data_IF_381883931475
#
_entry.id   IF_381883931475
#
_cell.length_a   1.000
_cell.length_b   1.000
_cell.length_c   1.000
_cell.angle_alpha   90.00
_cell.angle_beta   90.00
_cell.angle_gamma   90.00
#
_symmetry.space_group_name_H-M   'P 1'
#
loop_
_entity.id
_entity.type
_entity.pdbx_description
1 polymer ?
#
# COMPACT_ATOMS: atom_id res chain seq x y z
N UNK A 1 9.33 -9.91 -3.93
CA UNK A 1 8.63 -8.24 -3.70
C UNK A 1 7.40 -8.53 -4.37
N UNK A 2 7.12 -8.72 -5.62
CA UNK A 2 6.10 -8.73 -6.62
C UNK A 2 4.65 -9.18 -5.61
N UNK A 3 5.18 -10.33 -5.21
CA UNK A 3 4.38 -11.25 -4.67
C UNK A 3 3.31 -10.81 -3.20
N UNK A 4 4.08 -10.39 -2.41
CA UNK A 4 3.74 -10.03 -1.00
C UNK A 4 3.06 -8.48 -1.34
N UNK A 5 3.09 -7.78 -1.85
CA UNK A 5 2.05 -6.88 -2.91
C UNK A 5 0.85 -6.88 -3.30
N UNK A 6 1.15 -7.90 -4.22
CA UNK A 6 0.04 -8.57 -5.27
C UNK A 6 -1.09 -8.79 -3.77
N UNK A 7 -0.87 -9.70 -2.59
CA UNK A 7 -1.35 -10.48 -1.66
C UNK A 7 -2.04 -9.46 -0.98
N UNK A 8 -1.12 -8.26 -0.73
CA UNK A 8 -1.57 -7.18 0.00
C UNK A 8 -3.04 -6.30 -0.35
N UNK A 9 -2.34 -5.98 -1.99
CA UNK A 9 -3.70 -5.51 -3.02
C UNK A 9 -4.93 -6.12 -2.47
N UNK A 10 -5.02 -7.54 -2.95
CA UNK A 10 -6.07 -8.10 -3.10
C UNK A 10 -6.67 -8.65 -1.87
N UNK A 11 -6.10 -8.15 -0.36
CA UNK A 11 -6.82 -8.74 1.14
C UNK A 11 -7.56 -7.19 0.78
N UNK A 12 -6.90 -5.75 0.30
CA UNK A 12 -7.38 -4.69 0.83
C UNK A 12 -8.39 -4.42 -0.33
N UNK A 13 -8.65 -5.12 -1.49
CA UNK A 13 -9.48 -5.11 -2.37
C UNK A 13 -11.51 -5.04 -2.24
N UNK A 14 -11.41 -5.11 -1.17
CA UNK A 14 -12.87 -5.17 -0.42
C UNK A 14 -13.22 -3.72 0.06
N UNK A 15 -12.51 -3.14 0.67
CA UNK A 15 -12.17 -1.95 1.22
C UNK A 15 -13.04 -0.90 0.31
N UNK A 16 -13.21 0.51 1.00
CA UNK A 16 -13.39 1.76 0.51
C UNK A 16 -11.76 2.08 0.15
N UNK A 17 -12.44 2.98 -0.88
CA UNK A 17 -10.75 3.40 -2.15
C UNK A 17 -9.98 4.49 -0.91
N UNK A 18 -10.91 5.28 -0.14
CA UNK A 18 -10.47 6.35 1.13
C UNK A 18 -9.35 5.28 2.33
N UNK A 19 -10.30 3.88 2.54
CA UNK A 19 -9.69 2.82 3.84
C UNK A 19 -8.54 2.32 2.81
N UNK A 20 -8.39 2.05 1.56
CA UNK A 20 -7.55 1.35 0.75
C UNK A 20 -6.25 2.25 0.81
N UNK A 21 -6.22 3.51 0.40
CA UNK A 21 -5.05 4.53 1.10
C UNK A 21 -4.55 4.67 1.96
N UNK A 22 -5.44 4.75 3.19
CA UNK A 22 -4.85 4.78 4.01
C UNK A 22 -4.35 3.37 4.74
N UNK A 23 -4.83 1.96 4.94
CA UNK A 23 -3.87 0.58 4.62
C UNK A 23 -2.46 0.95 3.96
N UNK A 24 -2.85 1.18 2.81
CA UNK A 24 -1.54 1.07 1.72
C UNK A 24 -0.30 1.69 2.39
N UNK A 25 -0.65 2.94 3.08
CA UNK A 25 -0.02 4.15 3.84
C UNK A 25 0.76 3.06 4.83
N UNK A 26 0.03 3.03 5.93
CA UNK A 26 0.61 1.73 7.13
C UNK A 26 1.13 1.13 6.68
N UNK A 27 0.98 0.01 5.56
CA UNK A 27 1.52 -0.93 5.20
C UNK A 27 3.06 -0.25 4.63
N UNK A 28 2.65 1.02 4.24
CA UNK A 28 4.10 1.55 4.21
C UNK A 28 5.24 1.83 4.85
N UNK A 29 4.71 2.50 6.17
CA UNK A 29 4.98 2.95 6.92
C UNK A 29 5.63 1.96 7.80
N UNK A 30 4.97 1.06 8.22
CA UNK A 30 5.17 -0.22 8.70
C UNK A 30 6.77 -1.16 8.27
N UNK A 31 6.32 -1.35 6.82
CA UNK A 31 7.53 -1.95 6.06
C UNK A 31 8.80 -1.02 6.46
N UNK A 32 8.86 0.49 6.06
CA UNK A 32 9.81 1.00 6.16
C UNK A 32 10.72 1.26 6.95
N UNK A 33 10.08 0.79 8.54
CA UNK A 33 10.80 0.34 10.07
C UNK A 33 11.58 1.22 10.49
N UNK A 34 11.61 2.76 10.69
CA UNK A 34 12.49 3.77 11.26
C UNK A 34 13.30 3.79 10.02
N UNK A 35 13.72 3.41 8.90
CA UNK A 35 14.63 3.92 7.92
C UNK A 35 14.67 4.69 7.02
N UNK A 36 15.48 5.74 7.24
CA UNK A 36 15.04 6.99 5.82
C UNK A 36 14.59 6.57 4.40
N UNK A 37 13.44 6.92 3.92
CA UNK A 37 13.14 6.49 2.74
C UNK A 37 13.70 6.67 1.64
N UNK A 38 14.21 6.05 1.13
CA UNK A 38 15.99 5.92 0.13
C UNK A 38 15.08 6.71 -1.41
N UNK A 39 13.59 6.27 -1.64
CA UNK A 39 13.37 6.83 -3.16
C UNK A 39 11.76 7.14 -3.22
N UNK A 40 11.17 7.76 -3.83
CA UNK A 40 9.53 8.19 -4.05
C UNK A 40 9.15 7.65 -4.43
N UNK A 41 7.91 7.22 -3.68
CA UNK A 41 6.77 5.67 -3.84
C UNK A 41 5.52 6.39 -4.56
N UNK A 42 4.86 6.51 -5.61
CA UNK A 42 3.45 6.77 -6.18
C UNK A 42 2.69 5.33 -6.50
N UNK A 43 1.51 5.51 -5.38
CA UNK A 43 0.50 4.35 -5.87
C UNK A 43 -0.93 4.87 -5.84
N UNK A 44 -1.36 4.62 -7.67
CA UNK A 44 -3.02 5.17 -7.71
C UNK A 44 -3.80 3.90 -8.09
N UNK A 45 -4.47 4.51 -7.45
CA UNK A 45 -6.17 2.92 -7.64
C UNK A 45 -7.29 3.56 -8.35
N UNK A 46 -7.90 2.81 -9.38
CA UNK A 46 -8.80 3.11 -9.99
C UNK A 46 -10.11 1.99 -9.41
N UNK A 47 -11.29 2.67 -9.55
CA UNK A 47 -12.78 1.77 -9.50
C UNK A 47 -13.44 2.22 -10.40
N UNK A 48 -14.00 1.66 -11.01
CA UNK A 48 -15.04 1.22 -11.97
C UNK A 48 -16.19 0.76 -11.37
#
# INVERSE_FOLDING_TARGET
MKKRFAELLHRLSHLPMAEQKQALHEELHRWRSGSSQTDDIVVVGLKI
#
